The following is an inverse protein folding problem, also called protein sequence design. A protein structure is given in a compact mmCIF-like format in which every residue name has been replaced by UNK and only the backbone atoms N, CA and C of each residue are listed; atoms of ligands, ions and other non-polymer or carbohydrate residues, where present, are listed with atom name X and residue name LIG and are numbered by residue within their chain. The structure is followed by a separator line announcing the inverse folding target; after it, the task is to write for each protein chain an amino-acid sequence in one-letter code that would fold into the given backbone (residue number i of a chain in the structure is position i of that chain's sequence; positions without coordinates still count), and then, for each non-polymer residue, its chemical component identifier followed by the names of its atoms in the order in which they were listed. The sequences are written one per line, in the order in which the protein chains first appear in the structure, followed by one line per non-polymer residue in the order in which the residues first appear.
data_IF_268474853167
#
_entry.id   IF_268474853167
#
_cell.length_a   1.000
_cell.length_b   1.000
_cell.length_c   1.000
_cell.angle_alpha   90.00
_cell.angle_beta   90.00
_cell.angle_gamma   90.00
#
_symmetry.space_group_name_H-M   'P 1'
#
loop_
_entity.id
_entity.type
_entity.pdbx_description
1 polymer ?
#
# COMPACT_ATOMS: atom_id res chain seq x y z
N UNK A 1 92.13 -22.66 27.96
CA UNK A 1 90.52 -21.90 27.38
C UNK A 1 90.26 -23.09 26.51
N UNK A 2 88.76 -23.37 26.61
CA UNK A 2 88.43 -24.65 25.98
C UNK A 2 87.48 -24.25 24.98
N UNK A 3 88.21 -24.91 23.55
CA UNK A 3 87.25 -24.46 22.27
C UNK A 3 86.10 -25.28 21.90
N UNK A 4 85.19 -25.12 22.23
CA UNK A 4 84.02 -25.25 21.77
C UNK A 4 83.52 -25.58 20.20
N UNK A 5 83.22 -26.73 19.73
CA UNK A 5 83.29 -27.62 18.56
C UNK A 5 82.03 -26.28 17.66
N UNK A 6 82.30 -26.21 17.11
CA UNK A 6 80.92 -25.32 16.20
C UNK A 6 80.25 -26.06 15.22
N UNK A 7 79.40 -26.45 15.80
CA UNK A 7 78.11 -27.30 14.48
C UNK A 7 77.92 -26.45 13.60
N UNK A 8 78.02 -26.91 12.39
CA UNK A 8 77.73 -26.74 11.31
C UNK A 8 76.57 -27.76 11.24
N UNK A 9 75.17 -26.42 11.25
CA UNK A 9 73.85 -26.98 11.01
C UNK A 9 74.16 -27.09 9.36
N UNK A 10 73.58 -28.39 9.01
CA UNK A 10 73.43 -29.01 7.86
C UNK A 10 71.98 -28.46 7.04
N UNK A 11 71.72 -27.01 6.53
CA UNK A 11 70.72 -26.94 5.94
C UNK A 11 70.34 -27.65 4.60
N UNK A 12 69.95 -28.87 4.58
CA UNK A 12 69.72 -29.42 3.49
C UNK A 12 68.27 -28.64 2.75
N UNK A 13 68.44 -28.39 1.19
CA UNK A 13 67.74 -28.24 0.42
C UNK A 13 66.31 -28.57 0.85
N UNK A 14 65.42 -28.11 0.29
CA UNK A 14 64.04 -29.10 -0.04
C UNK A 14 63.78 -30.12 -1.35
N UNK A 15 63.39 -31.23 -1.08
CA UNK A 15 63.11 -32.54 -2.29
C UNK A 15 61.82 -31.80 -3.25
N UNK A 16 62.29 -32.30 -4.03
CA UNK A 16 61.13 -31.79 -5.03
C UNK A 16 59.81 -32.23 -4.93
N UNK A 17 59.79 -33.57 -4.22
CA UNK A 17 58.64 -33.93 -3.74
C UNK A 17 57.60 -32.85 -2.51
N UNK A 18 58.56 -32.23 -1.90
CA UNK A 18 58.49 -31.84 -0.31
C UNK A 18 57.79 -30.64 -1.10
N UNK A 19 58.25 -30.25 -2.23
CA UNK A 19 57.45 -28.55 -2.83
C UNK A 19 56.13 -28.83 -3.41
N UNK A 20 56.37 -30.05 -4.08
CA UNK A 20 54.98 -30.91 -4.52
C UNK A 20 53.63 -30.72 -3.71
N UNK A 21 54.06 -31.09 -2.83
CA UNK A 21 52.97 -31.20 -1.88
C UNK A 21 53.11 -29.68 -0.63
N UNK A 22 53.84 -29.23 -0.72
CA UNK A 22 53.34 -27.49 -0.03
C UNK A 22 52.62 -27.07 -1.41
N UNK A 23 53.02 -26.77 -2.62
CA UNK A 23 52.03 -26.30 -3.29
C UNK A 23 50.39 -26.89 -3.46
N UNK A 24 50.32 -28.32 -3.29
CA UNK A 24 48.65 -28.68 -3.17
C UNK A 24 48.05 -28.18 -1.85
N UNK A 25 48.89 -28.15 -1.13
CA UNK A 25 48.05 -27.77 0.41
C UNK A 25 47.43 -25.71 0.38
N UNK A 26 48.48 -25.18 -0.47
CA UNK A 26 48.72 -24.14 -1.05
C UNK A 26 47.42 -23.55 -1.70
N UNK A 27 47.31 -24.25 -2.36
CA UNK A 27 46.12 -24.60 -3.74
C UNK A 27 44.59 -24.89 -2.49
N UNK A 28 44.73 -26.11 -1.86
CA UNK A 28 43.35 -26.62 -1.08
C UNK A 28 43.10 -25.28 -0.39
N UNK A 29 43.77 -24.40 0.42
CA UNK A 29 44.04 -23.13 1.19
C UNK A 29 43.58 -22.25 0.64
N UNK A 30 43.61 -22.10 -0.76
CA UNK A 30 43.51 -21.00 -1.45
C UNK A 30 41.94 -21.18 -1.96
N UNK A 31 41.72 -22.53 -2.35
CA UNK A 31 40.03 -22.61 -2.53
C UNK A 31 39.19 -22.51 -1.57
N UNK A 32 39.42 -22.95 -0.19
CA UNK A 32 38.60 -22.55 1.30
C UNK A 32 38.75 -21.64 1.35
N UNK A 33 39.47 -20.11 1.33
CA UNK A 33 39.54 -18.96 1.55
C UNK A 33 38.80 -18.38 0.59
N UNK A 34 38.54 -18.41 -0.95
CA UNK A 34 37.96 -18.49 -1.93
C UNK A 34 37.08 -18.78 -1.81
N UNK A 35 35.95 -19.94 -1.29
CA UNK A 35 34.97 -20.11 -0.60
C UNK A 35 34.40 -19.29 0.29
N UNK A 36 34.71 -19.40 1.45
CA UNK A 36 34.69 -18.51 2.80
C UNK A 36 34.46 -16.76 2.38
N UNK A 37 35.18 -16.48 1.20
CA UNK A 37 34.98 -14.98 1.00
C UNK A 37 34.31 -14.73 0.01
N UNK A 38 33.38 -15.46 -1.28
CA UNK A 38 32.37 -15.84 -1.77
C UNK A 38 30.86 -15.82 -0.87
N UNK A 39 30.35 -16.76 0.42
CA UNK A 39 29.95 -16.53 0.99
C UNK A 39 29.94 -15.56 1.64
N UNK A 40 30.72 -14.65 2.45
CA UNK A 40 30.77 -13.26 2.95
C UNK A 40 30.45 -12.60 2.13
N UNK A 41 30.38 -12.28 1.05
CA UNK A 41 30.33 -11.04 -0.37
C UNK A 41 28.72 -11.61 -0.16
N UNK A 42 28.15 -12.84 -0.47
CA UNK A 42 26.75 -13.34 -0.48
C UNK A 42 26.00 -12.86 0.40
N UNK A 43 26.46 -12.94 1.70
CA UNK A 43 25.92 -12.61 3.01
C UNK A 43 25.63 -10.77 3.25
N UNK A 44 26.88 -10.21 2.46
CA UNK A 44 26.64 -8.91 2.73
C UNK A 44 26.06 -8.13 1.50
N UNK A 45 25.38 -9.05 0.50
CA UNK A 45 24.62 -8.40 -0.67
C UNK A 45 23.31 -9.06 -0.11
N UNK A 46 23.06 -9.71 0.75
CA UNK A 46 21.97 -10.48 0.94
C UNK A 46 21.19 -8.79 2.04
N UNK A 47 22.27 -8.77 3.13
CA UNK A 47 21.78 -7.62 3.77
C UNK A 47 21.81 -6.23 3.72
N UNK A 48 22.33 -6.08 2.72
CA UNK A 48 22.73 -4.46 1.81
C UNK A 48 21.33 -4.73 1.01
N UNK A 49 20.53 -5.82 0.54
CA UNK A 49 19.62 -6.09 0.00
C UNK A 49 18.06 -5.78 0.47
N UNK A 50 18.30 -6.59 1.70
CA UNK A 50 17.05 -6.12 2.84
C UNK A 50 17.25 -4.63 3.56
N UNK A 51 18.13 -4.44 3.68
CA UNK A 51 18.07 -2.87 4.01
C UNK A 51 17.34 -2.27 3.10
N UNK A 52 17.48 -2.17 1.91
CA UNK A 52 17.16 -1.07 0.49
C UNK A 52 16.10 -1.35 0.67
N UNK A 53 15.66 -2.54 0.66
CA UNK A 53 13.96 -3.07 0.61
C UNK A 53 12.91 -2.62 1.99
N UNK A 54 13.45 -2.55 3.30
CA UNK A 54 13.28 -2.15 3.98
C UNK A 54 12.79 -0.27 4.11
N UNK A 55 14.29 0.44 3.39
CA UNK A 55 13.90 1.55 2.93
C UNK A 55 12.76 2.32 2.04
N UNK A 56 12.62 1.51 1.08
CA UNK A 56 12.00 1.38 0.01
C UNK A 56 10.23 1.26 0.28
N UNK A 57 10.47 0.02 1.35
CA UNK A 57 8.86 -0.37 2.01
C UNK A 57 8.66 0.97 2.75
N UNK A 58 9.15 1.36 3.68
CA UNK A 58 9.32 2.67 4.22
C UNK A 58 9.00 4.04 3.68
N UNK A 59 9.34 4.21 2.47
CA UNK A 59 9.15 5.42 1.23
C UNK A 59 7.80 4.91 0.69
N UNK A 60 7.48 3.91 0.60
CA UNK A 60 6.26 3.75 -0.03
C UNK A 60 5.42 3.62 0.88
N UNK A 61 5.25 3.30 2.12
CA UNK A 61 4.46 3.76 3.12
C UNK A 61 4.06 5.16 3.66
N UNK A 62 4.97 5.99 3.00
CA UNK A 62 5.15 7.72 3.67
C UNK A 62 4.10 8.11 2.31
N UNK A 63 4.50 7.39 1.37
CA UNK A 63 4.07 8.11 -0.08
C UNK A 63 2.59 7.57 -0.07
N UNK A 64 2.11 6.56 0.70
CA UNK A 64 0.33 5.92 0.61
C UNK A 64 0.18 6.89 1.98
N UNK A 65 0.52 6.98 2.67
CA UNK A 65 -0.08 8.28 3.89
C UNK A 65 0.00 9.41 3.40
N UNK A 66 0.52 9.83 2.63
CA UNK A 66 0.50 11.00 2.04
C UNK A 66 -0.82 10.93 1.21
N UNK A 67 -0.58 10.34 0.54
CA UNK A 67 -1.97 10.11 -0.91
C UNK A 67 -3.35 10.00 -0.45
N UNK A 68 -3.67 8.80 1.03
CA UNK A 68 -4.46 8.93 1.72
C UNK A 68 -4.84 10.13 2.34
N UNK A 69 -4.16 11.12 3.38
CA UNK A 69 -4.10 12.61 3.58
C UNK A 69 -4.48 13.36 2.00
N UNK A 70 -4.15 13.61 1.24
CA UNK A 70 -4.40 13.79 0.07
C UNK A 70 -6.04 13.31 -0.58
N UNK A 71 -6.47 12.24 -0.73
CA UNK A 71 -7.76 11.91 -1.18
C UNK A 71 -8.76 12.19 -0.12
N UNK A 72 -8.21 12.57 1.42
CA UNK A 72 -9.53 12.57 2.40
C UNK A 72 -9.57 13.98 2.12
N UNK A 73 -8.60 14.89 2.06
CA UNK A 73 -8.53 16.38 2.25
C UNK A 73 -9.30 17.66 1.32
N UNK A 74 -9.73 16.74 0.25
CA UNK A 74 -10.21 17.74 -0.77
C UNK A 74 -12.37 18.23 -1.00
N UNK A 75 -12.10 19.71 0.05
CA UNK A 75 -12.78 20.49 0.48
C UNK A 75 -13.89 20.44 -0.98
N UNK A 76 -15.37 20.40 -0.53
CA UNK A 76 -16.08 20.03 -2.22
C UNK A 76 -17.12 21.14 -1.47
N UNK A 77 -17.34 22.12 -2.15
CA UNK A 77 -18.74 23.37 -1.82
C UNK A 77 -19.73 22.52 -2.43
N UNK A 78 -20.96 23.13 -1.50
CA UNK A 78 -22.16 22.03 -1.57
C UNK A 78 -23.37 23.47 -1.38
N UNK A 79 -24.29 22.84 -2.19
CA UNK A 79 -25.55 24.16 -2.45
C UNK A 79 -26.41 23.99 -1.32
N UNK A 80 -27.18 25.69 -0.64
CA UNK A 80 -28.20 25.46 0.53
C UNK A 80 -29.80 24.49 0.25
N UNK A 81 -29.38 23.16 -1.28
CA UNK A 81 -30.94 23.01 -0.99
C UNK A 81 -31.00 21.37 -0.27
N UNK A 82 -30.55 21.26 0.98
CA UNK A 82 -30.61 20.52 2.06
C UNK A 82 -32.32 21.01 2.80
N UNK A 83 -32.79 20.69 1.93
CA UNK A 83 -34.91 20.65 1.90
C UNK A 83 -35.11 19.47 3.02
N UNK A 84 -34.17 18.47 2.92
CA UNK A 84 -34.58 16.95 3.90
C UNK A 84 -33.24 16.72 4.23
N UNK A 85 -33.13 16.94 5.53
CA UNK A 85 -32.15 16.20 7.10
C UNK A 85 -32.38 14.68 6.63
N UNK A 86 -32.63 13.89 5.80
CA UNK A 86 -33.01 12.75 5.93
C UNK A 86 -31.20 12.25 5.13
N UNK A 87 -30.45 11.12 5.41
CA UNK A 87 -29.63 10.67 4.64
C UNK A 87 -29.73 10.41 3.40
N UNK A 88 -30.38 11.18 2.54
CA UNK A 88 -30.28 11.17 1.48
C UNK A 88 -29.44 12.16 0.32
N UNK A 89 -28.51 10.80 -0.80
CA UNK A 89 -27.18 11.38 -1.42
C UNK A 89 -27.71 12.72 -2.02
N UNK A 90 -28.70 13.51 -1.94
CA UNK A 90 -28.75 14.62 -2.89
C UNK A 90 -28.46 16.13 -2.62
N UNK A 91 -27.72 16.18 -1.85
CA UNK A 91 -26.79 17.63 -1.83
C UNK A 91 -25.92 17.65 -2.93
N UNK A 92 -26.49 18.04 -4.35
CA UNK A 92 -25.36 18.60 -5.39
C UNK A 92 -24.21 19.07 -5.11
N UNK A 93 -22.86 18.75 -5.72
CA UNK A 93 -21.65 19.44 -5.24
C UNK A 93 -22.08 20.91 -6.45
N UNK A 94 -21.50 21.52 -5.79
CA UNK A 94 -21.26 23.45 -6.54
C UNK A 94 -20.23 22.86 -7.72
N UNK A 95 -20.81 22.63 -9.18
CA UNK A 95 -19.89 23.12 -10.30
C UNK A 95 -18.76 24.08 -9.63
N UNK A 96 -17.66 24.11 -9.77
CA UNK A 96 -17.12 25.35 -9.98
C UNK A 96 -17.01 25.93 -11.26
N UNK A 97 -17.61 25.75 -12.51
CA UNK A 97 -18.24 26.48 -13.14
C UNK A 97 -19.82 26.61 -13.39
N UNK A 98 -19.57 28.22 -13.59
CA UNK A 98 -21.01 28.64 -13.26
C UNK A 98 -21.75 28.90 -14.67
N UNK A 99 -22.93 28.24 -14.44
CA UNK A 99 -24.23 27.73 -15.39
C UNK A 99 -24.96 28.81 -15.37
N UNK A 100 -24.52 30.30 -16.97
CA UNK A 100 -25.05 31.18 -17.05
C UNK A 100 -24.49 32.42 -15.94
N UNK A 101 -24.98 33.93 -15.63
CA UNK A 101 -24.53 34.82 -15.26
C UNK A 101 -24.55 34.96 -13.93
N UNK A 102 -24.75 34.05 -13.26
CA UNK A 102 -24.93 33.70 -11.62
C UNK A 102 -24.09 33.16 -11.46
N UNK A 103 -22.72 33.55 -10.37
CA UNK A 103 -21.99 32.60 -9.77
C UNK A 103 -22.38 31.48 -8.61
N UNK A 104 -22.10 30.59 -8.76
CA UNK A 104 -22.66 29.69 -7.88
C UNK A 104 -22.35 29.72 -6.44
N UNK A 105 -23.47 29.79 -5.80
CA UNK A 105 -23.52 30.05 -4.33
C UNK A 105 -23.73 28.78 -3.70
N UNK A 106 -22.29 28.25 -2.75
CA UNK A 106 -21.99 27.38 -1.80
C UNK A 106 -22.83 27.93 -0.67
N UNK A 107 -23.50 27.00 0.16
CA UNK A 107 -23.73 27.21 1.05
C UNK A 107 -23.38 26.91 2.27
N UNK A 108 -22.49 25.84 2.34
CA UNK A 108 -21.64 24.79 3.16
C UNK A 108 -20.67 24.13 2.49
N UNK A 109 -19.66 23.89 2.97
CA UNK A 109 -18.28 22.66 2.37
C UNK A 109 -18.69 21.31 3.42
N UNK A 110 -18.27 20.05 2.40
CA UNK A 110 -17.75 18.91 2.84
C UNK A 110 -16.65 18.91 3.08
N UNK A 111 -16.44 18.09 4.02
CA UNK A 111 -14.96 16.82 4.73
C UNK A 111 -14.98 15.57 4.45
N UNK A 112 -14.10 15.07 4.05
CA UNK A 112 -14.41 13.40 3.92
C UNK A 112 -13.93 13.06 5.21
N UNK A 113 -13.96 12.42 6.00
CA UNK A 113 -13.40 11.87 7.09
C UNK A 113 -13.20 9.89 6.93
N UNK A 114 -12.13 9.97 7.60
CA UNK A 114 -11.97 8.53 7.92
C UNK A 114 -13.20 7.64 8.65
N UNK A 115 -14.19 6.61 8.06
CA UNK A 115 -15.28 6.18 8.68
C UNK A 115 -14.78 4.28 8.94
N UNK A 116 -14.48 3.65 7.89
CA UNK A 116 -13.83 2.69 8.32
C UNK A 116 -12.42 2.34 7.24
N UNK A 117 -11.19 1.48 7.65
CA UNK A 117 -10.56 0.50 7.24
C UNK A 117 -9.21 0.56 7.87
N UNK A 118 -8.44 -0.23 7.30
CA UNK A 118 -7.93 -0.86 5.82
C UNK A 118 -8.89 -1.78 5.62
N UNK A 119 -9.49 -2.02 4.51
CA UNK A 119 -9.87 -3.06 3.89
C UNK A 119 -9.54 -3.78 2.67
N UNK A 120 -9.25 -4.89 2.70
CA UNK A 120 -8.91 -6.00 1.62
C UNK A 120 -10.00 -6.10 0.34
N UNK A 121 -9.31 -5.45 -0.94
CA UNK A 121 -10.48 -6.06 -2.20
C UNK A 121 -10.00 -7.03 -3.18
N UNK A 122 -10.62 -7.95 -3.69
CA UNK A 122 -10.67 -9.27 -4.87
C UNK A 122 -11.27 -8.76 -6.06
N UNK A 123 -10.69 -9.34 -7.01
CA UNK A 123 -11.76 -9.63 -8.06
C UNK A 123 -13.06 -10.43 -7.82
N UNK A 124 -14.05 -9.96 -8.17
CA UNK A 124 -15.59 -11.29 -8.35
C UNK A 124 -15.39 -12.30 -9.20
N UNK A 125 -14.87 -13.55 -8.56
CA UNK A 125 -15.11 -15.17 -9.42
C UNK A 125 -16.19 -14.76 -10.39
N UNK A 126 -17.56 -14.50 -10.22
CA UNK A 126 -18.21 -14.21 -11.02
C UNK A 126 -18.56 -13.31 -12.36
N UNK A 127 -17.60 -12.43 -11.89
CA UNK A 127 -17.54 -11.26 -13.50
C UNK A 127 -16.69 -9.91 -13.45
N UNK A 128 -16.50 -9.35 -14.38
CA UNK A 128 -15.71 -8.00 -14.88
C UNK A 128 -16.27 -6.89 -14.34
N UNK A 129 -17.49 -6.69 -12.98
CA UNK A 129 -18.37 -5.40 -12.46
C UNK A 129 -17.65 -5.26 -11.63
N UNK A 130 -18.34 -6.01 -10.16
CA UNK A 130 -18.35 -5.21 -9.40
C UNK A 130 -16.73 -6.10 -8.28
N UNK A 131 -15.91 -5.02 -7.72
CA UNK A 131 -15.06 -5.35 -6.58
C UNK A 131 -15.97 -5.97 -5.15
N UNK A 132 -14.91 -7.16 -4.99
CA UNK A 132 -15.19 -7.88 -3.72
C UNK A 132 -14.65 -7.18 -2.23
N UNK A 133 -15.21 -7.17 -1.26
CA UNK A 133 -14.54 -6.32 -0.28
C UNK A 133 -14.69 -7.36 1.14
N UNK A 134 -13.34 -7.79 1.43
CA UNK A 134 -13.51 -8.44 2.97
C UNK A 134 -14.43 -7.36 4.15
N UNK A 135 -15.20 -8.04 5.05
CA UNK A 135 -15.90 -6.96 5.94
C UNK A 135 -16.97 -7.77 6.65
N UNK A 136 -17.37 -7.09 7.30
CA UNK A 136 -18.84 -7.31 7.90
C UNK A 136 -19.81 -6.23 7.18
N UNK A 137 -21.02 -7.16 6.74
CA UNK A 137 -22.28 -6.63 5.64
C UNK A 137 -22.60 -5.48 6.38
N UNK A 138 -22.75 -5.24 7.50
CA UNK A 138 -23.76 -3.70 8.30
C UNK A 138 -22.56 -2.42 8.64
N UNK A 139 -21.10 -2.46 7.85
CA UNK A 139 -20.21 -1.34 8.15
C UNK A 139 -20.59 -1.03 6.66
N UNK A 140 -21.17 -1.58 5.65
CA UNK A 140 -20.62 -0.71 4.04
C UNK A 140 -22.07 -0.36 3.86
N UNK A 141 -22.68 0.70 3.51
CA UNK A 141 -23.71 1.42 3.17
C UNK A 141 -24.14 1.97 1.34
N UNK A 142 -24.60 1.62 0.97
CA UNK A 142 -24.34 3.14 -0.60
C UNK A 142 -24.58 4.61 0.47
N UNK A 143 -23.71 5.33 -0.67
CA UNK A 143 -23.24 6.84 -0.12
C UNK A 143 -21.90 6.93 0.80
N UNK A 144 -21.43 6.01 1.12
CA UNK A 144 -20.09 6.06 0.77
C UNK A 144 -19.36 6.24 0.66
N UNK A 145 -18.03 6.95 0.41
CA UNK A 145 -16.97 6.99 -0.39
C UNK A 145 -15.88 6.08 -0.61
N UNK A 146 -15.33 5.51 -1.69
CA UNK A 146 -14.54 4.71 -1.59
C UNK A 146 -13.24 5.08 -2.28
N UNK A 147 -12.04 5.06 -0.85
CA UNK A 147 -10.59 5.21 -1.74
C UNK A 147 -9.62 4.25 -1.96
N UNK A 148 -9.41 4.06 -2.86
CA UNK A 148 -8.22 3.06 -3.13
C UNK A 148 -6.65 3.72 -3.77
N UNK A 149 -5.73 3.63 -2.84
CA UNK A 149 -4.91 4.62 -3.20
C UNK A 149 -3.88 3.92 -4.45
N UNK A 150 -3.59 2.38 -4.38
CA UNK A 150 -2.84 1.84 -5.12
C UNK A 150 -3.21 1.89 -6.85
N UNK A 151 -4.80 2.39 -6.70
CA UNK A 151 -4.93 2.70 -8.11
C UNK A 151 -5.79 4.17 -8.66
N UNK A 152 -5.33 4.71 -7.81
CA UNK A 152 -5.81 6.21 -7.77
C UNK A 152 -7.47 6.15 -8.26
N UNK A 153 -8.15 5.57 -7.55
CA UNK A 153 -9.35 5.82 -7.77
C UNK A 153 -10.44 5.85 -6.34
N UNK A 154 -11.03 6.94 -6.59
CA UNK A 154 -12.31 7.55 -5.63
C UNK A 154 -13.00 7.87 -6.13
N UNK A 155 -14.12 7.04 -5.46
CA UNK A 155 -15.52 7.29 -5.77
C UNK A 155 -16.42 7.13 -5.11
N UNK A 156 -17.67 7.01 -5.22
CA UNK A 156 -18.98 7.11 -4.32
C UNK A 156 -19.71 5.73 -4.68
N UNK A 157 -19.93 4.84 -3.25
CA UNK A 157 -20.40 3.79 -3.55
C UNK A 157 -21.75 3.66 -3.69
N UNK A 158 -22.46 3.39 -4.73
CA UNK A 158 -24.10 3.57 -5.52
C UNK A 158 -24.70 1.99 -4.75
N UNK A 159 -24.08 0.69 -5.05
CA UNK A 159 -24.69 0.34 -4.31
C UNK A 159 -23.53 -0.97 -3.91
N UNK A 160 -24.20 -2.01 -2.75
CA UNK A 160 -23.55 -2.80 -1.96
C UNK A 160 -24.33 -4.16 -1.54
N UNK A 161 -23.95 -4.77 -2.12
CA UNK A 161 -24.79 -6.26 -1.98
C UNK A 161 -24.11 -7.40 -1.05
N UNK A 162 -24.33 -7.82 -0.50
CA UNK A 162 -24.26 -9.44 0.54
C UNK A 162 -24.08 -10.29 -0.49
N UNK A 163 -22.74 -10.95 -0.31
CA UNK A 163 -23.23 -12.33 -0.73
C UNK A 163 -23.94 -13.31 0.95
N UNK A 164 -24.70 -13.97 0.41
CA UNK A 164 -25.38 -14.61 1.53
C UNK A 164 -24.53 -15.03 2.74
N UNK A 165 -25.31 -14.71 4.09
CA UNK A 165 -24.73 -14.90 5.38
C UNK A 165 -23.59 -15.84 5.82
N UNK A 166 -22.96 -16.57 4.83
CA UNK A 166 -21.50 -17.68 5.36
C UNK A 166 -20.66 -17.04 3.96
N UNK A 167 -20.55 -15.90 3.07
CA UNK A 167 -19.34 -15.01 2.59
C UNK A 167 -19.29 -13.81 3.69
N UNK A 168 -18.03 -13.79 4.02
CA UNK A 168 -17.21 -12.43 4.76
C UNK A 168 -17.18 -11.74 3.87
N UNK A 169 -17.62 -11.17 2.63
CA UNK A 169 -17.55 -10.09 1.94
C UNK A 169 -18.76 -9.99 0.89
N UNK A 170 -18.01 -8.51 0.27
CA UNK A 170 -19.34 -7.44 -0.09
C UNK A 170 -19.11 -7.26 -1.70
N UNK A 171 -20.17 -7.66 -2.74
CA UNK A 171 -19.87 -7.15 -3.77
C UNK A 171 -20.20 -5.33 -3.91
N UNK A 172 -19.18 -4.54 -4.36
CA UNK A 172 -19.39 -3.09 -4.25
C UNK A 172 -19.03 -2.36 -5.55
N UNK A 173 -20.44 -1.64 -6.14
CA UNK A 173 -19.78 -0.85 -7.04
C UNK A 173 -19.80 0.77 -6.73
N UNK A 174 -19.39 1.56 -7.57
CA UNK A 174 -19.03 2.67 -7.53
C UNK A 174 -19.75 3.64 -8.62
N UNK A 175 -19.96 4.78 -8.58
CA UNK A 175 -20.50 6.16 -9.26
C UNK A 175 -20.16 5.78 -11.09
N UNK A 176 -18.66 5.95 -10.80
CA UNK A 176 -18.35 6.05 -12.51
C UNK A 176 -17.48 4.89 -12.73
N UNK A 177 -17.63 3.74 -12.48
CA UNK A 177 -17.57 2.77 -12.40
C UNK A 177 -15.87 2.52 -12.31
N UNK A 178 -15.13 3.02 -11.54
CA UNK A 178 -13.84 2.86 -11.31
C UNK A 178 -13.72 1.48 -10.49
N UNK A 179 -14.57 0.84 -9.98
CA UNK A 179 -14.88 -0.67 -9.71
C UNK A 179 -14.04 -1.52 -10.81
N UNK A 180 -14.44 -1.69 -12.01
CA UNK A 180 -13.81 -2.10 -13.17
C UNK A 180 -12.40 -1.68 -13.07
N UNK A 181 -11.65 -0.86 -12.89
CA UNK A 181 -10.52 -0.27 -13.15
C UNK A 181 -9.72 -0.87 -12.23
N UNK A 182 -10.48 -1.34 -10.83
CA UNK A 182 -9.87 -2.48 -9.75
C UNK A 182 -9.84 -3.26 -10.35
N UNK A 183 -10.93 -4.48 -10.55
CA UNK A 183 -11.27 -5.56 -10.45
C UNK A 183 -10.68 -5.83 -11.71
N UNK A 184 -9.98 -4.95 -12.72
CA UNK A 184 -9.14 -5.73 -13.70
C UNK A 184 -7.87 -5.74 -13.23
N UNK A 185 -7.02 -5.26 -12.06
CA UNK A 185 -5.70 -5.10 -11.63
C UNK A 185 -5.62 -6.21 -10.20
N UNK A 186 -6.53 -6.07 -9.56
CA UNK A 186 -6.79 -6.84 -8.45
C UNK A 186 -6.86 -9.01 -9.31
N UNK A 187 -5.95 -9.50 -8.00
CA UNK A 187 -6.28 -10.89 -8.15
C UNK A 187 -7.58 -10.97 -8.17
N UNK A 188 -8.04 -12.28 -8.21
CA UNK A 188 -9.39 -13.53 -7.89
C UNK A 188 -9.69 -14.01 -6.21
N UNK A 189 -10.20 -13.15 -5.97
CA UNK A 189 -10.80 -13.77 -4.02
C UNK A 189 -9.99 -15.36 -3.87
N UNK A 190 -8.78 -15.40 -2.99
CA UNK A 190 -8.21 -16.63 -2.60
C UNK A 190 -6.49 -16.88 -3.50
N UNK A 191 -6.35 -15.72 -3.73
CA UNK A 191 -4.85 -15.41 -4.11
C UNK A 191 -4.21 -14.02 -3.35
N UNK A 192 -3.07 -14.63 -2.93
CA UNK A 192 -2.43 -13.58 -2.39
C UNK A 192 -2.29 -11.99 -2.26
N UNK A 193 -2.38 -11.99 -3.36
CA UNK A 193 -2.09 -10.27 -4.18
C UNK A 193 -3.92 -9.71 -3.81
N UNK A 194 -4.05 -8.35 -2.75
CA UNK A 194 -4.85 -7.65 -2.66
C UNK A 194 -4.61 -6.43 -2.24
N UNK A 195 -5.88 -5.58 -2.80
CA UNK A 195 -5.61 -3.89 -2.95
C UNK A 195 -6.29 -3.88 -1.40
N UNK A 196 -5.66 -2.82 -0.37
CA UNK A 196 -5.91 -1.74 0.02
C UNK A 196 -6.81 -0.91 -0.01
N UNK A 197 -8.01 -0.47 0.82
CA UNK A 197 -9.37 0.55 0.51
C UNK A 197 -9.57 1.22 1.85
N UNK A 198 -10.01 2.20 1.87
CA UNK A 198 -10.76 3.11 2.48
C UNK A 198 -11.80 3.14 2.32
N UNK A 199 -13.18 3.22 3.67
CA UNK A 199 -14.43 4.40 3.74
C UNK A 199 -14.16 5.84 4.18
N UNK A 200 -14.51 6.25 3.20
CA UNK A 200 -14.91 7.72 4.13
C UNK A 200 -16.50 7.89 4.13
N UNK A 201 -16.76 8.95 4.95
CA UNK A 201 -17.77 9.41 4.91
C UNK A 201 -17.78 10.42 4.92
N UNK A 202 -18.90 11.58 4.28
CA UNK A 202 -18.74 13.25 4.31
C UNK A 202 -19.20 13.91 5.25
N UNK A 203 -18.61 14.80 6.00
CA UNK A 203 -19.52 15.16 6.91
C UNK A 203 -19.91 16.97 6.11
N UNK A 204 -20.63 17.16 6.90
CA UNK A 204 -20.86 19.06 5.74
C UNK A 204 -20.91 20.09 7.39
N UNK A 205 -20.70 21.15 6.66
CA UNK A 205 -20.83 22.72 7.57
C UNK A 205 -21.65 23.25 6.46
N UNK A 206 -22.93 23.83 6.73
CA UNK A 206 -23.98 24.56 6.18
C UNK A 206 -23.79 25.60 6.99
N UNK A 207 -24.11 27.04 6.31
CA UNK A 207 -24.41 28.12 7.24
C UNK A 207 -26.06 28.72 6.15
N UNK A 208 -27.09 28.31 7.25
CA UNK A 208 -28.77 29.03 6.59
C UNK A 208 -28.65 29.89 7.79
N UNK A 209 -29.11 31.34 6.96
CA UNK A 209 -29.56 32.04 8.02
C UNK A 209 -28.46 33.00 9.33
N UNK A 210 -27.89 32.78 9.16
CA UNK A 210 -26.14 33.06 9.75
C UNK A 210 -26.20 32.15 10.98
N UNK A 211 -26.71 31.37 10.80
CA UNK A 211 -26.62 30.05 11.70
C UNK A 211 -25.89 28.67 11.40
N UNK A 212 -25.20 28.39 11.96
CA UNK A 212 -24.31 27.14 11.74
C UNK A 212 -24.82 25.77 12.22
N UNK A 213 -25.06 25.14 11.11
CA UNK A 213 -25.77 23.51 11.12
C UNK A 213 -24.96 22.71 10.99
N UNK A 214 -23.74 22.08 11.70
CA UNK A 214 -23.27 20.32 11.75
C UNK A 214 -24.48 19.45 11.20
N UNK A 215 -23.79 18.87 9.98
CA UNK A 215 -24.13 17.65 9.58
C UNK A 215 -24.21 16.61 11.05
N UNK A 216 -24.70 15.92 11.73
CA UNK A 216 -24.76 14.95 12.39
C UNK A 216 -24.78 13.92 11.92
N UNK A 217 -24.10 12.87 12.21
CA UNK A 217 -23.93 11.36 11.40
C UNK A 217 -24.67 11.09 12.22
#
# INVERSE_FOLDING_TARGET
MKNLPRTTLKQGGFTAAEMVVATMIMAILGIVFIEVLRSGVVLYAKNTAVNSAHEEAREGIIRLTRDIHASISVPQLRTANADSLAPSNTTSIVSSTPSGTSAPMAAGVSFQDVLLGPQYVWKDPSGNGPIMVKGDPTLLTPGLHLVSPMFNVEDDIVKVTATPAAASHHNVWLTNGGESLIANKVQTFGTVSYSIIYYTSRMMYLVKNGTYIADSN
#
